data_IF_670854304119
#
_entry.id   IF_670854304119
#
_cell.length_a   1.000
_cell.length_b   1.000
_cell.length_c   1.000
_cell.angle_alpha   90.00
_cell.angle_beta   90.00
_cell.angle_gamma   90.00
#
_symmetry.space_group_name_H-M   'P 1'
#
loop_
_entity.id
_entity.type
_entity.pdbx_description
1 polymer ?
#
# COMPACT_ATOMS: atom_id res chain seq x y z
N UNK A 1 20.33 20.31 51.80
CA UNK A 1 20.33 21.89 52.14
C UNK A 1 20.95 22.62 50.74
N UNK A 2 20.47 24.01 50.70
CA UNK A 2 20.91 25.01 49.77
C UNK A 2 21.05 24.90 48.08
N UNK A 3 20.47 25.37 47.00
CA UNK A 3 19.67 26.61 46.83
C UNK A 3 19.27 26.87 45.18
N UNK A 4 18.42 27.33 44.86
CA UNK A 4 17.71 27.81 43.72
C UNK A 4 18.22 29.46 43.92
N UNK A 5 19.02 29.67 42.79
CA UNK A 5 18.70 30.89 41.97
C UNK A 5 18.11 30.99 40.83
N UNK A 6 16.68 31.29 40.08
CA UNK A 6 15.93 32.36 39.82
C UNK A 6 16.55 33.34 38.52
N UNK A 7 15.88 33.08 37.35
CA UNK A 7 15.49 33.42 36.29
C UNK A 7 16.04 35.00 36.16
N UNK A 8 16.94 35.48 34.89
CA UNK A 8 16.66 36.53 34.06
C UNK A 8 16.54 36.14 32.28
N UNK A 9 15.34 37.12 32.03
CA UNK A 9 15.07 37.01 30.61
C UNK A 9 15.58 38.28 29.85
N UNK A 10 15.94 37.51 28.58
CA UNK A 10 16.42 38.72 27.34
C UNK A 10 15.73 38.31 26.20
N UNK A 11 14.90 39.15 25.88
CA UNK A 11 13.96 39.20 24.55
C UNK A 11 15.33 39.48 23.75
N UNK A 12 15.62 38.96 22.61
CA UNK A 12 15.68 39.75 21.01
C UNK A 12 14.80 39.67 19.98
N UNK A 13 14.55 40.34 19.85
CA UNK A 13 13.50 40.98 18.64
C UNK A 13 14.24 41.05 17.70
N UNK A 14 13.98 40.39 16.55
CA UNK A 14 14.67 40.84 15.31
C UNK A 14 13.66 41.49 14.38
N UNK A 15 13.27 42.25 14.07
CA UNK A 15 12.29 43.61 12.98
C UNK A 15 12.91 43.13 11.79
N UNK A 16 12.27 42.47 10.69
CA UNK A 16 12.78 42.69 9.36
C UNK A 16 11.73 43.09 8.81
N UNK A 17 12.32 44.26 8.22
CA UNK A 17 10.94 45.49 7.26
C UNK A 17 11.03 44.33 5.97
N UNK A 18 9.50 44.18 5.85
CA UNK A 18 8.91 44.33 4.50
C UNK A 18 8.78 45.44 3.39
N UNK A 19 9.48 45.44 2.14
CA UNK A 19 9.62 46.21 1.27
C UNK A 19 8.69 45.80 0.27
N UNK A 20 7.46 46.43 -0.03
CA UNK A 20 7.08 46.29 -1.26
C UNK A 20 7.23 47.16 -2.50
N UNK A 21 7.46 46.52 -3.41
CA UNK A 21 7.88 46.90 -4.95
C UNK A 21 7.02 46.65 -5.98
N UNK A 22 6.12 47.14 -6.39
CA UNK A 22 5.26 46.79 -7.41
C UNK A 22 5.62 47.58 -8.72
N UNK A 23 5.07 46.69 -10.08
CA UNK A 23 4.46 47.09 -11.00
C UNK A 23 5.97 47.58 -12.01
N UNK A 24 6.15 47.07 -13.15
CA UNK A 24 5.53 47.31 -14.20
C UNK A 24 6.29 46.15 -15.71
N UNK A 25 5.57 45.11 -16.16
CA UNK A 25 5.56 45.04 -17.38
C UNK A 25 4.40 44.20 -18.30
N UNK A 26 4.20 44.62 -19.16
CA UNK A 26 2.89 44.32 -20.06
C UNK A 26 2.04 43.75 -20.61
N UNK A 27 0.81 42.96 -21.11
CA UNK A 27 0.06 42.30 -21.21
C UNK A 27 0.59 41.76 -22.73
N UNK A 28 0.61 40.36 -23.45
CA UNK A 28 0.13 40.85 -24.58
C UNK A 28 -1.02 39.33 -24.37
N UNK A 29 -2.36 39.43 -24.53
CA UNK A 29 -3.24 38.47 -25.29
C UNK A 29 -2.58 37.79 -26.46
N UNK A 30 -3.15 36.42 -26.19
CA UNK A 30 -2.93 35.46 -27.75
C UNK A 30 -4.51 34.60 -27.35
N UNK A 31 -5.21 34.70 -28.04
CA UNK A 31 -6.78 33.73 -28.50
C UNK A 31 -6.73 32.38 -29.11
N UNK A 32 -6.82 31.37 -28.66
CA UNK A 32 -6.88 30.48 -29.20
C UNK A 32 -7.44 30.12 -30.86
N UNK A 33 -6.85 30.18 -31.59
CA UNK A 33 -7.91 29.52 -32.66
C UNK A 33 -7.26 27.90 -33.34
N UNK A 34 -7.88 26.94 -33.53
CA UNK A 34 -7.42 25.79 -34.32
C UNK A 34 -6.34 26.07 -35.74
N UNK A 35 -6.00 24.98 -36.19
CA UNK A 35 -5.44 25.33 -37.46
C UNK A 35 -6.04 24.30 -38.70
N UNK A 36 -7.09 25.62 -39.45
CA UNK A 36 -7.50 24.82 -40.68
C UNK A 36 -6.42 24.74 -41.96
N UNK A 37 -6.22 23.55 -42.43
CA UNK A 37 -5.80 23.99 -43.60
C UNK A 37 -5.89 24.65 -44.96
N UNK A 38 -4.57 24.79 -45.28
CA UNK A 38 -4.35 25.48 -46.40
C UNK A 38 -3.10 25.70 -46.91
N UNK A 39 -3.15 24.70 -48.11
CA UNK A 39 -1.23 24.97 -48.77
C UNK A 39 -0.93 25.82 -49.34
N UNK A 40 0.76 26.00 -48.97
CA UNK A 40 1.32 27.12 -50.10
C UNK A 40 2.44 25.83 -50.85
N UNK A 41 2.30 25.83 -51.86
CA UNK A 41 3.18 24.95 -52.77
C UNK A 41 4.69 25.61 -53.03
N UNK A 42 5.29 25.49 -51.93
CA UNK A 42 6.75 25.71 -51.95
C UNK A 42 7.74 24.62 -51.48
N UNK A 43 7.62 23.28 -51.56
CA UNK A 43 8.00 22.34 -50.30
C UNK A 43 8.27 21.36 -51.35
N UNK A 44 7.72 20.91 -52.60
CA UNK A 44 7.68 19.95 -53.44
C UNK A 44 8.83 20.29 -54.85
N UNK A 45 9.07 21.42 -54.55
CA UNK A 45 10.00 21.66 -55.79
C UNK A 45 11.75 21.34 -55.23
N UNK A 46 11.69 21.46 -53.81
CA UNK A 46 13.14 20.90 -52.93
C UNK A 46 13.23 19.07 -52.88
N UNK A 47 12.40 18.36 -52.99
CA UNK A 47 12.37 17.13 -53.01
C UNK A 47 12.73 16.92 -54.73
N UNK A 48 12.49 16.89 -55.52
CA UNK A 48 12.39 16.56 -56.91
C UNK A 48 14.05 16.95 -57.10
N UNK A 49 14.81 17.75 -56.64
CA UNK A 49 16.17 18.00 -57.06
C UNK A 49 17.35 17.35 -56.40
N UNK A 50 16.89 16.38 -55.42
CA UNK A 50 17.44 15.59 -54.40
C UNK A 50 17.99 14.33 -55.07
N UNK A 51 16.35 13.73 -55.89
CA UNK A 51 16.16 12.65 -56.07
C UNK A 51 16.94 12.12 -57.46
N UNK A 52 17.31 13.08 -57.89
CA UNK A 52 17.50 13.79 -59.34
C UNK A 52 19.30 13.16 -59.16
N UNK A 53 19.69 13.37 -58.12
CA UNK A 53 21.47 13.07 -58.07
C UNK A 53 21.84 12.07 -57.05
N UNK A 54 20.74 11.14 -57.18
CA UNK A 54 21.06 9.85 -56.58
C UNK A 54 21.14 8.84 -57.88
N UNK A 55 20.56 9.17 -59.10
CA UNK A 55 20.57 8.06 -60.15
C UNK A 55 21.29 8.22 -61.07
N UNK A 56 22.61 9.30 -61.31
CA UNK A 56 23.40 9.47 -62.24
C UNK A 56 24.75 8.82 -61.69
N UNK A 57 24.81 8.14 -60.93
CA UNK A 57 26.10 7.07 -60.68
C UNK A 57 25.91 5.68 -60.81
N UNK A 58 25.20 5.56 -61.29
CA UNK A 58 25.37 4.16 -62.10
C UNK A 58 25.62 4.46 -63.89
N UNK A 59 26.75 4.45 -64.20
CA UNK A 59 27.43 4.07 -65.39
C UNK A 59 29.15 4.68 -65.84
N UNK A 60 30.16 4.44 -65.43
CA UNK A 60 31.48 4.36 -65.98
C UNK A 60 32.00 2.94 -65.79
N UNK A 61 31.92 2.28 -66.35
CA UNK A 61 33.37 1.34 -65.89
C UNK A 61 34.52 1.23 -66.42
N UNK A 62 35.80 0.85 -65.01
CA UNK A 62 36.90 0.96 -66.16
C UNK A 62 38.01 -0.16 -65.40
N UNK A 63 38.33 -0.91 -66.21
CA UNK A 63 39.13 -2.29 -66.07
C UNK A 63 40.41 -2.11 -65.68
N UNK A 64 40.73 -3.21 -64.86
CA UNK A 64 41.93 -3.39 -63.82
C UNK A 64 42.04 -4.75 -63.34
N UNK A 65 43.25 -5.40 -63.49
CA UNK A 65 43.88 -6.27 -63.86
C UNK A 65 43.47 -7.14 -62.47
N UNK A 66 43.31 -8.54 -62.71
CA UNK A 66 42.81 -9.45 -61.60
C UNK A 66 44.55 -9.84 -61.06
N UNK A 67 44.90 -9.70 -59.78
CA UNK A 67 45.13 -10.16 -58.54
C UNK A 67 44.25 -11.36 -57.96
N UNK A 68 44.44 -12.66 -57.51
CA UNK A 68 44.37 -13.47 -56.68
C UNK A 68 44.30 -13.30 -55.34
N UNK A 69 42.90 -12.48 -54.70
CA UNK A 69 43.32 -12.33 -53.38
C UNK A 69 43.39 -13.94 -52.60
N UNK A 70 44.28 -14.26 -51.51
CA UNK A 70 44.35 -15.61 -50.93
C UNK A 70 42.89 -15.96 -49.68
N UNK A 71 42.22 -17.00 -50.25
CA UNK A 71 41.30 -17.46 -49.95
C UNK A 71 41.03 -17.20 -47.94
N UNK A 72 39.90 -16.55 -47.66
CA UNK A 72 39.70 -16.27 -46.52
C UNK A 72 39.62 -17.03 -45.27
N UNK A 73 41.47 -17.09 -44.20
CA UNK A 73 41.37 -18.02 -43.00
C UNK A 73 39.83 -17.80 -42.35
N UNK A 74 39.03 -19.10 -42.55
CA UNK A 74 37.98 -19.50 -41.31
C UNK A 74 38.22 -19.03 -40.14
N UNK A 75 37.63 -18.03 -39.67
CA UNK A 75 37.13 -17.15 -38.26
C UNK A 75 36.91 -18.52 -37.60
N UNK A 76 37.44 -19.02 -36.55
CA UNK A 76 37.50 -19.85 -35.65
C UNK A 76 35.90 -19.75 -35.18
N UNK A 77 34.91 -20.29 -35.11
CA UNK A 77 33.40 -19.90 -34.16
C UNK A 77 34.27 -20.62 -32.83
N UNK A 78 34.16 -19.06 -31.82
CA UNK A 78 34.38 -19.63 -30.34
C UNK A 78 33.94 -20.85 -29.58
N UNK A 79 34.82 -22.01 -29.45
CA UNK A 79 34.29 -23.38 -28.98
C UNK A 79 33.15 -22.85 -27.66
N UNK A 80 32.19 -23.80 -27.62
CA UNK A 80 31.03 -23.27 -26.77
C UNK A 80 31.71 -23.36 -25.46
N UNK A 81 31.86 -22.43 -24.72
CA UNK A 81 32.11 -22.87 -23.07
C UNK A 81 31.02 -23.35 -22.81
N UNK A 82 31.75 -24.59 -21.85
CA UNK A 82 31.05 -25.88 -21.19
C UNK A 82 31.03 -25.58 -19.70
N UNK A 83 29.76 -24.86 -19.67
CA UNK A 83 29.01 -24.57 -18.50
C UNK A 83 29.32 -25.64 -17.52
N UNK A 84 29.47 -25.61 -15.70
CA UNK A 84 29.71 -26.63 -15.18
C UNK A 84 28.82 -27.34 -15.51
N UNK A 85 28.33 -28.09 -15.25
CA UNK A 85 27.13 -29.17 -14.60
C UNK A 85 27.15 -29.03 -13.73
N UNK A 86 25.84 -28.24 -13.01
CA UNK A 86 25.78 -28.42 -11.52
C UNK A 86 25.09 -29.65 -11.01
N UNK A 87 25.93 -30.46 -9.81
CA UNK A 87 24.71 -31.53 -9.51
C UNK A 87 24.10 -31.63 -8.04
N UNK A 88 23.08 -31.33 -7.86
CA UNK A 88 21.51 -31.41 -7.58
C UNK A 88 21.28 -32.51 -6.55
N UNK A 89 21.52 -32.20 -5.06
CA UNK A 89 21.84 -33.91 -4.21
C UNK A 89 19.62 -33.69 -3.60
N UNK A 90 19.31 -32.38 -3.63
CA UNK A 90 17.86 -32.14 -2.84
C UNK A 90 17.15 -31.46 -3.60
N UNK A 91 16.29 -31.80 -3.91
CA UNK A 91 15.13 -31.12 -4.71
C UNK A 91 13.86 -30.86 -3.90
N UNK A 92 12.97 -29.88 -3.88
CA UNK A 92 11.99 -29.55 -3.99
C UNK A 92 10.71 -30.63 -3.92
N UNK A 93 9.87 -30.98 -2.53
CA UNK A 93 8.48 -31.81 -3.23
C UNK A 93 7.52 -30.90 -3.62
N UNK A 94 6.52 -31.82 -3.00
CA UNK A 94 5.07 -30.78 -3.54
C UNK A 94 4.61 -29.84 -1.91
N UNK A 95 4.15 -28.84 -2.25
CA UNK A 95 3.60 -27.97 -1.00
C UNK A 95 2.91 -28.59 -0.26
N UNK A 96 2.78 -28.25 0.78
CA UNK A 96 1.51 -29.05 1.62
C UNK A 96 0.83 -27.51 1.86
N UNK A 97 -0.54 -27.46 2.75
CA UNK A 97 -1.21 -26.71 3.27
C UNK A 97 -0.87 -25.01 3.19
N UNK A 98 -0.88 -23.87 3.43
CA UNK A 98 -0.35 -22.63 3.52
C UNK A 98 -0.70 -22.36 4.57
N UNK A 99 0.57 -22.22 5.67
CA UNK A 99 1.19 -21.41 7.20
C UNK A 99 0.37 -19.90 6.88
N UNK A 100 0.94 -19.29 6.41
CA UNK A 100 0.51 -17.98 6.40
C UNK A 100 0.35 -17.34 4.67
N UNK A 101 -0.34 -16.59 4.59
CA UNK A 101 -0.70 -15.92 3.27
C UNK A 101 -1.03 -14.42 3.41
N UNK A 102 -0.65 -13.81 2.22
CA UNK A 102 -0.90 -12.66 1.97
C UNK A 102 -2.14 -12.22 0.81
N UNK A 103 -3.57 -11.34 0.75
CA UNK A 103 -4.13 -11.64 -0.38
C UNK A 103 -3.81 -10.15 -0.75
N UNK A 104 -4.11 -10.13 -1.67
CA UNK A 104 -3.53 -8.77 -3.19
C UNK A 104 -5.04 -8.37 -3.73
N UNK A 105 -5.31 -7.03 -4.22
CA UNK A 105 -6.72 -6.61 -5.18
C UNK A 105 -6.78 -7.29 -6.21
N UNK A 106 -7.34 -8.01 -6.62
CA UNK A 106 -7.14 -8.42 -8.34
C UNK A 106 -7.82 -7.52 -9.11
N UNK A 107 -7.14 -6.51 -9.91
CA UNK A 107 -7.46 -5.62 -11.20
C UNK A 107 -8.28 -5.66 -12.09
N UNK A 108 -8.60 -7.28 -12.32
CA UNK A 108 -9.32 -7.61 -13.60
C UNK A 108 -10.52 -6.79 -13.83
N UNK A 109 -11.28 -6.63 -12.65
CA UNK A 109 -12.48 -6.10 -12.63
C UNK A 109 -12.68 -4.48 -13.81
N UNK A 110 -11.63 -3.93 -13.89
CA UNK A 110 -11.35 -2.68 -13.78
C UNK A 110 -10.52 -2.68 -15.19
N UNK A 111 -9.41 -3.95 -15.61
CA UNK A 111 -8.70 -4.08 -16.72
C UNK A 111 -9.33 -3.45 -18.13
N UNK A 112 -11.01 -3.81 -18.25
CA UNK A 112 -11.53 -3.36 -19.73
C UNK A 112 -11.62 -1.60 -19.80
N UNK A 113 -11.53 -0.78 -18.31
CA UNK A 113 -11.86 0.57 -18.66
C UNK A 113 -9.67 0.97 -18.18
N UNK A 114 -9.34 0.20 -18.37
CA UNK A 114 -7.41 0.73 -18.20
C UNK A 114 -7.18 0.90 -17.11
N UNK A 115 -7.41 0.85 -15.81
CA UNK A 115 -7.30 1.75 -14.61
C UNK A 115 -7.10 0.71 -13.90
N UNK A 116 -6.86 0.72 -12.39
CA UNK A 116 -6.44 -0.09 -11.43
C UNK A 116 -7.09 1.02 -10.18
N UNK A 117 -7.70 0.11 -9.31
CA UNK A 117 -8.31 0.72 -7.90
C UNK A 117 -7.55 0.52 -6.65
N UNK A 118 -6.25 0.38 -6.53
CA UNK A 118 -5.16 -0.33 -5.57
C UNK A 118 -3.72 0.41 -5.52
N UNK A 119 -3.44 1.47 -6.66
CA UNK A 119 -1.91 1.55 -7.09
C UNK A 119 -1.38 2.68 -5.53
N UNK A 120 -0.45 2.63 -4.95
CA UNK A 120 -0.22 3.73 -4.05
C UNK A 120 1.21 3.34 -4.16
N UNK A 121 1.45 4.02 -5.13
CA UNK A 121 3.00 4.63 -5.78
C UNK A 121 3.72 4.58 -4.38
N UNK A 122 3.22 6.08 -3.85
CA UNK A 122 3.52 6.67 -2.65
C UNK A 122 4.44 5.81 -1.34
N UNK A 123 3.93 4.38 -1.05
CA UNK A 123 3.81 3.81 -0.13
C UNK A 123 4.65 2.26 -1.03
N UNK A 124 4.99 2.31 -2.25
CA UNK A 124 5.42 0.95 -2.51
C UNK A 124 4.60 0.00 -2.74
N UNK A 125 3.29 -0.24 -2.32
CA UNK A 125 2.04 -1.12 -2.68
C UNK A 125 1.63 -1.13 -3.98
N UNK A 126 2.40 -1.68 -4.97
CA UNK A 126 2.42 -1.30 -6.96
C UNK A 126 1.25 -2.19 -6.98
N UNK A 127 0.35 -1.49 -7.97
CA UNK A 127 -1.30 -2.33 -8.75
C UNK A 127 -1.37 -2.17 -9.89
N UNK A 128 0.14 -2.24 -10.86
CA UNK A 128 0.40 -1.61 -11.64
C UNK A 128 0.21 -3.04 -12.74
N UNK A 129 -0.48 -4.38 -13.12
CA UNK A 129 -0.39 -5.65 -13.69
C UNK A 129 -1.23 -4.61 -15.39
N UNK A 130 -0.05 -3.93 -16.10
CA UNK A 130 -0.65 -3.43 -17.39
C UNK A 130 0.89 -2.76 -17.82
N UNK A 131 0.75 -2.66 -19.33
CA UNK A 131 1.83 -2.02 -19.84
C UNK A 131 2.01 -0.90 -20.10
N UNK A 132 3.24 -0.17 -19.91
CA UNK A 132 3.64 1.42 -20.18
C UNK A 132 2.78 1.68 -21.43
N UNK A 133 2.20 3.07 -20.97
CA UNK A 133 1.36 3.82 -21.80
C UNK A 133 0.25 3.66 -22.23
N UNK A 134 0.21 1.81 -22.57
CA UNK A 134 -1.11 1.80 -23.69
C UNK A 134 -1.58 1.13 -22.70
N UNK A 135 -1.16 0.58 -21.20
CA UNK A 135 -2.39 0.40 -20.07
C UNK A 135 -3.36 -0.98 -20.79
N UNK A 136 -2.62 -2.19 -21.76
CA UNK A 136 -2.80 -3.13 -21.90
C UNK A 136 -2.68 -4.17 -20.13
N UNK A 137 -3.80 -4.86 -19.86
CA UNK A 137 -3.80 -5.89 -18.47
C UNK A 137 -2.93 -7.12 -19.13
N UNK A 138 -2.17 -7.63 -18.34
CA UNK A 138 -1.47 -8.59 -17.79
C UNK A 138 -1.82 -9.24 -17.13
N UNK A 139 -2.69 -10.21 -17.02
CA UNK A 139 -3.41 -10.92 -15.99
C UNK A 139 -2.39 -12.26 -15.12
N UNK A 140 -0.96 -12.19 -16.04
CA UNK A 140 0.06 -12.97 -15.21
C UNK A 140 1.13 -11.94 -14.27
N UNK A 141 0.80 -10.72 -13.96
CA UNK A 141 1.36 -9.72 -13.54
C UNK A 141 0.28 -9.82 -12.01
N UNK A 142 -0.77 -9.72 -12.57
CA UNK A 142 -1.99 -9.34 -11.58
C UNK A 142 -1.46 -10.51 -10.58
N UNK A 143 -1.34 -10.36 -9.37
CA UNK A 143 -0.90 -10.67 -7.94
C UNK A 143 -2.63 -10.78 -7.57
N UNK A 144 -3.19 -12.22 -6.91
CA UNK A 144 -4.27 -11.92 -5.85
C UNK A 144 -3.84 -12.90 -4.52
N UNK A 145 -2.62 -13.28 -4.18
CA UNK A 145 -2.27 -14.21 -3.04
C UNK A 145 -1.40 -14.89 -3.36
N UNK A 146 -0.50 -14.60 -1.80
CA UNK A 146 1.03 -15.14 -2.06
C UNK A 146 0.96 -15.98 -0.39
N UNK A 147 0.93 -17.56 -1.10
CA UNK A 147 1.10 -18.31 0.40
C UNK A 147 1.87 -19.08 0.74
N UNK A 148 2.79 -19.19 2.04
CA UNK A 148 4.21 -19.70 2.75
C UNK A 148 3.45 -21.13 3.06
N UNK A 149 4.07 -21.88 2.92
CA UNK A 149 4.02 -23.60 3.38
C UNK A 149 5.44 -23.98 3.69
N UNK A 150 5.76 -23.73 4.90
CA UNK A 150 6.90 -24.41 5.88
C UNK A 150 6.81 -25.88 6.22
N UNK A 151 7.83 -26.58 5.57
CA UNK A 151 8.10 -27.83 5.86
C UNK A 151 9.49 -28.27 5.29
N UNK A 152 10.09 -28.15 6.23
CA UNK A 152 11.68 -28.62 6.75
C UNK A 152 11.95 -29.62 5.52
N UNK A 153 13.49 -29.33 5.10
CA UNK A 153 13.81 -28.61 5.11
C UNK A 153 13.56 -26.86 4.13
N UNK A 154 12.55 -27.16 3.79
CA UNK A 154 11.75 -26.40 2.50
C UNK A 154 10.84 -24.89 3.19
N UNK A 155 10.79 -23.83 2.60
CA UNK A 155 9.91 -22.72 2.51
C UNK A 155 9.39 -22.65 1.02
N UNK A 156 8.31 -23.22 0.67
CA UNK A 156 7.62 -22.95 -0.46
C UNK A 156 6.74 -22.08 -0.35
N UNK A 157 6.44 -21.34 -1.37
CA UNK A 157 6.09 -20.06 -1.96
C UNK A 157 4.89 -19.95 -3.05
N UNK A 158 3.48 -20.03 -2.89
CA UNK A 158 2.82 -20.39 -4.11
C UNK A 158 2.13 -18.83 -4.57
N UNK A 159 2.47 -18.15 -5.48
CA UNK A 159 1.96 -16.85 -5.85
C UNK A 159 1.01 -17.06 -6.90
N UNK A 160 -0.48 -16.83 -6.56
CA UNK A 160 -1.21 -17.03 -7.28
C UNK A 160 -2.01 -15.76 -7.90
N UNK A 161 -2.21 -15.94 -9.39
CA UNK A 161 -2.07 -14.93 -10.41
C UNK A 161 -3.87 -14.93 -10.76
N UNK A 162 -4.15 -13.84 -11.30
CA UNK A 162 -5.20 -13.69 -12.05
C UNK A 162 -4.89 -14.95 -13.40
N UNK A 163 -4.29 -14.75 -14.08
CA UNK A 163 -4.47 -15.28 -15.42
C UNK A 163 -3.14 -16.37 -15.16
N UNK A 164 -2.86 -17.17 -16.66
CA UNK A 164 -1.65 -18.22 -16.71
C UNK A 164 -0.17 -17.11 -16.84
N UNK A 165 1.18 -16.67 -17.05
CA UNK A 165 2.01 -16.62 -17.32
C UNK A 165 2.40 -17.28 -19.03
N UNK A 166 2.70 -16.04 -19.92
CA UNK A 166 3.02 -16.76 -21.00
C UNK A 166 4.00 -18.24 -21.19
N UNK A 167 4.10 -19.06 -22.06
CA UNK A 167 4.89 -19.99 -22.12
C UNK A 167 6.25 -18.78 -22.16
N UNK A 168 6.13 -18.28 -23.05
CA UNK A 168 8.05 -17.46 -23.39
C UNK A 168 7.94 -16.40 -22.66
N UNK A 169 7.16 -15.68 -21.10
CA UNK A 169 7.00 -15.14 -20.65
C UNK A 169 8.70 -14.90 -19.94
N UNK A 170 9.09 -13.61 -19.42
CA UNK A 170 9.93 -13.68 -19.02
C UNK A 170 9.76 -12.72 -17.80
N UNK A 171 8.92 -12.48 -17.12
CA UNK A 171 8.04 -12.31 -15.40
C UNK A 171 8.81 -13.08 -14.47
N UNK A 172 9.24 -11.99 -13.85
CA UNK A 172 10.19 -13.31 -12.64
C UNK A 172 8.45 -12.83 -10.96
N UNK A 173 8.67 -13.50 -10.18
CA UNK A 173 7.95 -13.60 -8.82
C UNK A 173 8.94 -13.61 -7.90
N UNK A 174 8.84 -12.90 -6.68
CA UNK A 174 9.67 -12.63 -5.50
C UNK A 174 9.40 -12.63 -4.55
N UNK A 175 9.87 -12.94 -3.39
CA UNK A 175 9.17 -13.01 -2.37
C UNK A 175 10.55 -12.18 -1.20
N UNK A 176 9.76 -11.11 -0.72
CA UNK A 176 10.80 -10.22 0.04
C UNK A 176 10.40 -10.50 1.34
N UNK A 177 11.43 -10.78 2.38
CA UNK A 177 11.69 -11.41 3.40
C UNK A 177 12.05 -10.27 4.27
N UNK A 178 11.32 -9.61 5.51
CA UNK A 178 12.02 -8.93 6.40
C UNK A 178 12.22 -9.81 7.90
N UNK A 179 13.12 -10.40 8.48
CA UNK A 179 13.02 -10.46 9.63
C UNK A 179 12.90 -9.97 11.00
N UNK A 180 13.26 -8.94 10.71
CA UNK A 180 12.98 -7.26 12.03
C UNK A 180 11.98 -6.83 11.77
N UNK A 181 10.47 -6.70 11.12
CA UNK A 181 9.72 -5.45 10.85
C UNK A 181 10.24 -4.74 10.96
N UNK A 182 11.41 -4.02 10.33
CA UNK A 182 11.10 -2.20 10.46
C UNK A 182 10.79 -1.93 9.00
N UNK A 183 10.29 -2.20 7.86
CA UNK A 183 9.91 -2.10 6.76
C UNK A 183 11.33 -2.86 5.19
N UNK A 184 12.40 -2.87 5.78
CA UNK A 184 13.40 -2.96 4.62
C UNK A 184 13.49 -4.41 4.73
N UNK A 185 13.70 -5.12 3.66
CA UNK A 185 13.90 -6.40 2.87
C UNK A 185 15.28 -6.98 3.93
N UNK A 186 15.18 -8.33 4.24
CA UNK A 186 16.98 -8.67 4.79
C UNK A 186 16.71 -9.48 3.40
N UNK A 187 15.81 -10.09 2.57
CA UNK A 187 16.48 -10.60 1.71
C UNK A 187 15.07 -11.12 0.52
N UNK A 188 15.36 -11.29 -0.82
CA UNK A 188 14.78 -11.21 -1.70
C UNK A 188 15.43 -12.40 -2.63
N UNK A 189 13.98 -13.74 -2.30
CA UNK A 189 14.22 -14.80 -2.95
C UNK A 189 13.35 -14.69 -4.50
N UNK A 190 13.73 -14.92 -5.48
CA UNK A 190 13.61 -14.37 -6.91
C UNK A 190 13.75 -15.25 -7.87
N UNK A 191 12.71 -15.52 -8.44
CA UNK A 191 12.61 -16.33 -9.52
C UNK A 191 12.07 -15.88 -11.10
N UNK A 192 12.82 -16.08 -12.04
CA UNK A 192 11.97 -16.02 -13.21
C UNK A 192 11.09 -17.41 -13.86
N UNK A 193 10.00 -16.98 -14.67
CA UNK A 193 9.20 -18.12 -14.42
C UNK A 193 9.59 -19.29 -15.45
N UNK A 194 9.83 -20.16 -15.52
CA UNK A 194 10.00 -21.48 -16.56
C UNK A 194 9.17 -22.18 -17.24
N UNK A 195 9.59 -22.49 -18.63
CA UNK A 195 8.17 -23.13 -19.54
C UNK A 195 7.91 -24.32 -18.61
N UNK A 196 8.18 -24.53 -17.66
CA UNK A 196 8.01 -26.15 -17.48
C UNK A 196 7.33 -26.03 -16.18
N UNK A 197 6.92 -27.32 -15.58
CA UNK A 197 6.06 -27.47 -14.05
C UNK A 197 7.48 -28.13 -13.06
N UNK A 198 8.17 -28.82 -13.64
CA UNK A 198 9.43 -29.15 -13.19
C UNK A 198 10.40 -28.67 -12.14
N UNK A 199 10.58 -28.72 -10.87
CA UNK A 199 11.14 -28.03 -10.66
C UNK A 199 12.65 -27.69 -10.95
N UNK A 200 13.20 -25.94 -11.18
CA UNK A 200 14.06 -26.07 -11.48
C UNK A 200 14.96 -25.12 -10.39
N UNK A 201 16.34 -24.96 -10.79
CA UNK A 201 16.94 -23.84 -10.40
C UNK A 201 17.00 -22.43 -11.37
N UNK A 202 16.76 -22.87 -13.14
CA UNK A 202 17.22 -21.67 -13.47
C UNK A 202 16.54 -20.82 -13.51
N UNK A 203 16.78 -19.41 -13.53
CA UNK A 203 16.20 -18.29 -13.41
C UNK A 203 15.82 -18.51 -12.17
N UNK A 204 16.38 -19.03 -11.16
CA UNK A 204 16.54 -18.59 -9.82
C UNK A 204 17.18 -18.41 -8.96
N UNK A 205 16.95 -17.42 -7.87
CA UNK A 205 18.01 -16.33 -7.34
C UNK A 205 17.77 -16.02 -6.12
N UNK A 206 19.00 -15.60 -5.42
CA UNK A 206 18.57 -15.12 -3.58
C UNK A 206 19.59 -13.59 -3.75
N UNK A 207 19.04 -12.62 -3.13
CA UNK A 207 19.70 -11.49 -2.44
C UNK A 207 19.35 -11.29 -1.40
N UNK A 208 20.69 -10.65 -0.73
CA UNK A 208 20.65 -10.63 0.70
C UNK A 208 21.02 -8.92 0.90
N UNK A 209 20.00 -8.37 1.61
CA UNK A 209 20.22 -7.14 2.05
C UNK A 209 21.48 -7.13 3.17
N UNK A 210 22.74 -6.78 2.88
CA UNK A 210 23.87 -6.40 4.31
C UNK A 210 24.06 -5.21 5.28
N UNK A 211 23.74 -4.10 4.36
CA UNK A 211 23.68 -2.64 4.99
C UNK A 211 22.64 -2.43 5.23
N UNK A 212 20.82 -2.96 5.75
CA UNK A 212 20.15 -3.11 6.07
C UNK A 212 19.23 -2.08 5.92
N UNK A 213 19.43 -1.01 4.23
CA UNK A 213 19.01 0.33 4.19
C UNK A 213 18.16 -0.12 2.63
N UNK A 214 17.98 -1.15 2.07
CA UNK A 214 16.58 -1.61 1.00
C UNK A 214 15.99 -0.30 0.56
N UNK A 215 15.74 0.66 -0.23
CA UNK A 215 15.32 2.05 -0.58
C UNK A 215 15.82 2.73 0.31
N UNK A 216 15.17 4.00 0.60
CA UNK A 216 15.34 5.49 0.85
C UNK A 216 15.35 5.49 2.49
N UNK A 217 15.29 6.39 3.67
CA UNK A 217 15.39 6.96 4.54
C UNK A 217 14.59 6.83 5.10
N UNK A 218 13.25 7.04 4.58
CA UNK A 218 11.72 6.42 4.41
C UNK A 218 11.47 4.96 4.35
N UNK A 219 11.68 3.88 5.23
CA UNK A 219 10.87 2.50 4.35
C UNK A 219 9.93 2.53 3.42
N UNK A 220 9.93 1.62 2.59
CA UNK A 220 8.65 2.13 1.71
C UNK A 220 8.11 3.14 1.05
N UNK A 221 8.83 4.19 1.47
CA UNK A 221 6.94 5.59 1.12
C UNK A 221 8.62 6.09 0.36
N UNK A 222 7.90 6.54 -0.68
CA UNK A 222 8.61 7.17 -1.77
C UNK A 222 8.88 8.74 -1.37
N UNK A 223 10.24 8.43 -1.13
CA UNK A 223 11.55 10.06 -1.24
C UNK A 223 11.79 9.58 -2.93
N UNK A 224 11.88 11.06 -3.59
CA UNK A 224 12.40 10.78 -4.73
C UNK A 224 13.98 11.59 -5.09
N UNK A 225 14.79 11.64 -5.86
CA UNK A 225 16.29 11.20 -5.44
C UNK A 225 17.07 12.10 -4.57
N UNK A 226 17.78 10.89 -4.11
CA UNK A 226 18.46 11.29 -2.83
C UNK A 226 20.03 9.94 -2.71
N UNK A 227 21.06 10.57 -2.99
CA UNK A 227 22.28 10.05 -3.20
C UNK A 227 22.56 8.65 -2.08
N UNK A 228 21.75 8.27 -1.50
CA UNK A 228 21.68 7.07 -0.61
C UNK A 228 21.11 5.94 -0.63
N UNK A 229 20.78 5.36 -1.76
CA UNK A 229 19.23 4.07 -2.26
C UNK A 229 20.04 3.60 -3.09
N UNK A 230 19.81 2.02 -2.24
CA UNK A 230 20.08 0.89 -2.66
C UNK A 230 18.71 -0.17 -2.87
N UNK A 231 19.10 -1.03 -3.62
CA UNK A 231 17.95 -1.89 -3.24
C UNK A 231 19.09 -3.27 -3.01
N UNK A 232 18.77 -4.47 -3.18
CA UNK A 232 19.69 -5.81 -2.82
C UNK A 232 20.73 -5.67 -3.39
N UNK A 233 21.32 -5.73 -2.74
CA UNK A 233 23.32 -5.70 -2.90
C UNK A 233 24.49 -6.58 -3.17
N UNK A 234 23.72 -7.99 -2.10
CA UNK A 234 24.44 -9.26 -2.40
C UNK A 234 23.56 -10.25 -3.10
N UNK A 235 24.21 -10.83 -3.87
CA UNK A 235 23.68 -12.15 -5.18
C UNK A 235 24.21 -12.78 -4.25
N UNK A 236 23.78 -13.98 -3.58
CA UNK A 236 24.36 -15.09 -2.71
C UNK A 236 23.68 -16.35 -3.51
N UNK A 237 23.06 -16.28 -4.32
CA UNK A 237 22.57 -17.65 -5.09
C UNK A 237 22.20 -17.27 -6.66
N UNK A 238 22.47 -17.92 -7.79
CA UNK A 238 22.58 -17.65 -9.08
C UNK A 238 22.03 -18.72 -9.71
N UNK A 239 21.41 -19.61 -10.08
CA UNK A 239 20.76 -20.44 -11.10
C UNK A 239 21.54 -21.78 -10.56
N UNK A 240 21.81 -22.54 -9.27
CA UNK A 240 22.40 -23.72 -8.94
C UNK A 240 24.03 -22.99 -8.56
N UNK A 241 24.51 -21.76 -8.61
CA UNK A 241 26.00 -21.40 -7.75
C UNK A 241 25.58 -20.84 -6.87
N UNK A 242 26.11 -20.94 -6.00
CA UNK A 242 25.93 -20.61 -4.74
C UNK A 242 26.80 -21.22 -3.86
N UNK A 243 26.88 -21.56 -2.09
CA UNK A 243 27.21 -21.51 -1.06
C UNK A 243 26.48 -23.26 -1.04
N UNK A 244 25.35 -23.56 -1.29
CA UNK A 244 24.23 -24.73 -1.80
C UNK A 244 24.11 -24.62 -3.06
N UNK A 245 23.81 -25.40 -3.85
CA UNK A 245 23.60 -25.21 -5.29
C UNK A 245 22.16 -25.50 -5.52
N UNK A 246 21.26 -26.44 -4.00
CA UNK A 246 20.10 -26.53 -3.92
C UNK A 246 18.97 -25.47 -3.12
N UNK A 247 19.53 -23.98 -3.40
CA UNK A 247 18.86 -23.28 -1.84
C UNK A 247 17.98 -22.89 -2.57
N UNK A 248 17.53 -22.35 -3.53
CA UNK A 248 16.45 -21.29 -4.35
C UNK A 248 15.93 -22.42 -5.83
N UNK A 249 14.68 -23.02 -5.91
CA UNK A 249 14.02 -23.50 -6.95
C UNK A 249 12.70 -22.60 -7.26
N UNK A 250 12.35 -23.24 -8.82
CA UNK A 250 11.43 -22.29 -9.24
C UNK A 250 10.75 -23.03 -10.23
N UNK A 251 9.35 -23.58 -10.77
CA UNK A 251 8.30 -23.79 -11.40
C UNK A 251 6.81 -23.44 -11.53
N UNK A 252 6.27 -23.49 -12.68
CA UNK A 252 5.35 -23.35 -12.94
C UNK A 252 3.95 -24.53 -11.70
N UNK A 253 3.18 -24.37 -11.08
CA UNK A 253 2.56 -25.10 -10.08
C UNK A 253 1.67 -26.00 -11.69
N UNK A 254 2.20 -27.73 -11.20
CA UNK A 254 1.30 -28.47 -12.11
C UNK A 254 -0.20 -28.59 -11.95
N UNK A 255 -0.86 -28.24 -10.62
CA UNK A 255 -2.31 -28.57 -10.95
C UNK A 255 -3.18 -27.07 -11.00
N UNK A 256 -1.98 -26.34 -11.62
CA UNK A 256 -3.09 -25.01 -12.01
C UNK A 256 -1.80 -23.94 -12.33
N UNK A 257 -2.63 -23.58 -13.89
CA UNK A 257 -1.37 -22.64 -14.28
C UNK A 257 -1.17 -21.34 -14.15
N UNK A 258 -1.91 -21.05 -13.28
CA UNK A 258 -1.96 -19.47 -12.55
C UNK A 258 -1.26 -19.45 -11.55
N UNK A 259 -0.67 -20.62 -11.49
CA UNK A 259 0.38 -20.31 -9.98
C UNK A 259 1.70 -20.68 -10.15
N UNK A 260 2.85 -19.89 -9.81
CA UNK A 260 4.10 -20.02 -9.70
C UNK A 260 4.20 -20.15 -8.52
N UNK A 261 5.21 -21.44 -8.30
CA UNK A 261 5.43 -21.74 -7.11
C UNK A 261 7.32 -21.56 -6.98
N UNK A 262 7.47 -21.05 -5.94
CA UNK A 262 8.96 -21.21 -5.33
C UNK A 262 9.28 -21.87 -4.34
N UNK A 263 10.48 -22.29 -3.77
CA UNK A 263 11.03 -23.38 -3.00
C UNK A 263 11.92 -22.78 -2.27
N UNK A 264 12.61 -22.44 -1.59
CA UNK A 264 13.88 -21.72 -0.98
C UNK A 264 14.13 -22.82 0.55
N UNK A 265 15.35 -23.23 0.45
CA UNK A 265 15.86 -23.90 1.94
C UNK A 265 15.70 -22.76 3.04
N UNK A 266 14.91 -23.44 4.46
CA UNK A 266 14.37 -22.44 5.18
C UNK A 266 16.01 -21.77 6.15
N UNK A 267 16.93 -22.57 6.00
CA UNK A 267 17.98 -21.97 7.18
C UNK A 267 19.15 -21.36 6.03
N UNK A 268 18.31 -20.97 4.49
CA UNK A 268 18.96 -19.94 3.57
C UNK A 268 18.64 -18.51 4.64
N UNK A 269 17.32 -18.25 5.38
CA UNK A 269 17.25 -17.44 6.00
C UNK A 269 17.41 -17.66 7.38
N UNK A 270 18.64 -18.04 7.77
CA UNK A 270 18.70 -18.41 9.39
C UNK A 270 17.73 -19.64 10.20
N UNK A 271 16.90 -20.03 9.42
CA UNK A 271 15.61 -20.74 10.37
C UNK A 271 14.44 -19.69 10.79
N UNK A 272 14.79 -18.51 10.76
CA UNK A 272 13.77 -17.89 11.67
C UNK A 272 12.46 -17.85 11.72
N UNK A 273 11.93 -18.47 13.32
CA UNK A 273 10.94 -19.42 13.69
C UNK A 273 9.37 -17.97 13.39
N UNK A 274 10.00 -16.99 12.58
CA UNK A 274 9.25 -15.64 12.58
C UNK A 274 9.53 -14.81 11.82
N UNK A 275 9.05 -14.39 10.77
CA UNK A 275 9.30 -13.03 9.78
C UNK A 275 8.49 -12.20 9.20
N UNK A 276 8.48 -11.45 8.47
CA UNK A 276 7.32 -10.39 7.75
C UNK A 276 7.71 -10.79 6.35
N UNK A 277 6.87 -10.85 5.36
CA UNK A 277 7.26 -11.34 4.05
C UNK A 277 6.18 -10.53 3.19
N UNK A 278 6.13 -9.77 2.11
CA UNK A 278 5.68 -9.54 0.33
C UNK A 278 6.16 -10.34 -0.28
N UNK A 279 4.98 -10.47 -1.51
CA UNK A 279 4.66 -10.91 -3.01
C UNK A 279 5.01 -10.10 -4.15
N UNK A 280 5.72 -10.47 -5.07
CA UNK A 280 6.18 -9.46 -6.58
C UNK A 280 5.85 -10.47 -7.51
N UNK A 281 5.34 -9.54 -8.53
CA UNK A 281 5.69 -10.06 -9.85
C UNK A 281 5.94 -8.77 -10.67
N UNK A 282 6.87 -8.87 -11.43
CA UNK A 282 7.17 -8.01 -12.05
C UNK A 282 7.61 -8.75 -13.55
N UNK A 283 7.36 -8.10 -14.56
CA UNK A 283 8.13 -8.16 -15.94
C UNK A 283 8.37 -6.92 -16.53
N UNK A 284 8.62 -6.03 -15.89
CA UNK A 284 8.95 -4.08 -16.33
C UNK A 284 10.35 -4.44 -15.76
N UNK A 285 11.23 -3.35 -14.58
CA UNK A 285 12.20 -2.89 -14.22
C UNK A 285 13.13 -3.94 -14.02
N UNK A 286 12.49 -5.35 -13.03
CA UNK A 286 13.26 -6.72 -12.29
C UNK A 286 14.87 -5.98 -11.92
N UNK A 287 14.67 -5.41 -10.81
CA UNK A 287 15.99 -4.93 -10.88
C UNK A 287 16.26 -4.41 -9.48
N UNK A 288 16.82 -5.95 -8.76
CA UNK A 288 16.74 -6.37 -7.07
C UNK A 288 17.59 -4.96 -6.60
N UNK A 289 18.55 -4.78 -7.48
CA UNK A 289 19.49 -3.51 -7.06
C UNK A 289 18.32 -1.99 -6.68
N UNK A 290 17.55 -1.68 -7.19
CA UNK A 290 16.67 -0.63 -7.34
C UNK A 290 15.37 -0.79 -6.64
N UNK A 291 15.44 -2.05 -5.75
CA UNK A 291 13.99 -2.19 -4.68
C UNK A 291 13.28 -0.80 -3.59
N UNK A 292 12.39 -1.04 -3.84
CA UNK A 292 11.76 0.20 -3.07
C UNK A 292 11.85 1.44 -4.82
N UNK A 293 11.00 0.56 -5.61
CA UNK A 293 11.31 1.21 -7.28
C UNK A 293 10.89 3.09 -6.79
N UNK A 294 10.04 2.81 -5.99
CA UNK A 294 9.39 4.37 -5.98
C UNK A 294 10.45 5.35 -5.77
N UNK A 295 11.50 4.99 -4.84
CA UNK A 295 12.58 5.53 -4.67
C UNK A 295 13.58 5.71 -5.83
N UNK A 296 13.64 5.46 -6.80
CA UNK A 296 14.10 5.42 -7.93
C UNK A 296 13.84 6.40 -9.09
N UNK A 297 12.80 6.76 -8.68
CA UNK A 297 11.86 7.33 -9.75
C UNK A 297 11.01 8.31 -8.65
N UNK A 298 10.32 9.49 -10.08
CA UNK A 298 9.02 10.36 -9.34
C UNK A 298 7.98 10.06 -9.90
N UNK A 299 6.78 10.15 -9.60
CA UNK A 299 5.47 9.51 -9.68
C UNK A 299 4.99 10.17 -11.42
N UNK A 300 6.35 11.43 -11.83
CA UNK A 300 5.77 11.91 -12.94
C UNK A 300 6.54 11.27 -14.04
N UNK A 301 7.58 10.39 -13.78
CA UNK A 301 8.13 9.51 -14.46
C UNK A 301 7.84 7.89 -14.12
N UNK A 302 6.87 7.35 -13.17
CA UNK A 302 6.91 6.39 -12.65
C UNK A 302 5.07 6.31 -13.45
N UNK A 303 4.39 7.58 -14.19
CA UNK A 303 2.83 7.56 -14.17
C UNK A 303 2.27 7.04 -13.28
N UNK A 304 0.77 6.90 -13.51
CA UNK A 304 -0.91 6.37 -12.69
C UNK A 304 -1.02 5.65 -13.15
N UNK A 305 -2.07 4.62 -12.32
CA UNK A 305 -2.72 3.57 -13.07
C UNK A 305 -4.17 4.16 -12.75
N UNK A 306 -4.41 5.33 -12.24
CA UNK A 306 -5.74 5.85 -12.41
C UNK A 306 -6.56 6.49 -13.70
N UNK A 307 -6.81 6.79 -14.32
CA UNK A 307 -7.69 7.29 -15.40
C UNK A 307 -7.63 8.71 -15.09
N UNK A 308 -8.37 9.28 -13.85
CA UNK A 308 -8.91 10.09 -13.38
C UNK A 308 -7.34 11.15 -13.01
N UNK A 309 -6.04 10.77 -12.52
CA UNK A 309 -4.59 11.52 -12.00
C UNK A 309 -4.19 12.33 -13.65
N UNK A 310 -3.77 13.13 -13.10
CA UNK A 310 -2.82 13.89 -14.31
C UNK A 310 -1.89 13.19 -14.88
N UNK A 311 -1.13 12.23 -14.10
CA UNK A 311 -0.19 11.51 -14.52
C UNK A 311 -0.09 10.67 -15.23
N UNK A 312 -1.95 9.85 -15.47
CA UNK A 312 -1.92 8.73 -16.27
C UNK A 312 -1.66 9.20 -17.71
N UNK A 313 -1.58 7.60 -18.51
CA UNK A 313 -1.10 6.83 -17.88
C UNK A 313 0.06 6.43 -16.85
N UNK A 314 0.34 4.81 -16.90
CA UNK A 314 1.72 4.21 -16.48
C UNK A 314 2.56 3.99 -17.08
N UNK A 315 4.06 4.89 -16.63
CA UNK A 315 5.18 4.96 -17.90
C UNK A 315 6.04 4.21 -17.58
N UNK A 316 6.81 4.74 -16.57
CA UNK A 316 8.23 3.93 -16.55
C UNK A 316 8.19 2.60 -15.26
N UNK A 317 6.94 2.25 -14.70
CA UNK A 317 6.88 1.57 -13.98
C UNK A 317 5.74 0.86 -13.86
N UNK A 318 5.63 -0.18 -15.32
CA UNK A 318 4.76 -0.10 -15.36
C UNK A 318 4.66 -2.01 -15.34
N UNK A 319 4.26 -3.30 -15.67
CA UNK A 319 3.81 -4.54 -15.49
C UNK A 319 4.60 -4.64 -13.98
N UNK A 320 3.96 -4.19 -13.24
CA UNK A 320 4.65 -4.76 -12.01
C UNK A 320 3.50 -4.74 -10.76
N UNK A 321 3.41 -5.73 -10.10
CA UNK A 321 2.72 -5.44 -8.97
C UNK A 321 3.08 -5.82 -7.36
N UNK A 322 2.52 -5.67 -6.60
CA UNK A 322 2.95 -6.06 -5.68
C UNK A 322 2.16 -6.11 -3.98
N UNK A 323 2.46 -7.34 -3.03
CA UNK A 323 0.99 -7.43 -2.01
C UNK A 323 2.14 -6.11 -0.65
N UNK A 324 1.09 -6.23 -0.20
CA UNK A 324 1.29 -5.59 1.04
C UNK A 324 2.37 -6.74 1.92
N UNK A 325 2.91 -6.38 3.21
CA UNK A 325 3.81 -7.29 3.66
C UNK A 325 2.60 -7.76 5.08
N UNK A 326 2.52 -9.51 5.03
CA UNK A 326 2.07 -10.20 6.52
C UNK A 326 2.89 -10.71 7.11
N UNK A 327 2.58 -11.86 7.77
CA UNK A 327 3.82 -12.49 9.16
C UNK A 327 3.66 -13.67 9.20
N UNK A 328 4.63 -14.01 8.81
CA UNK A 328 4.87 -15.94 9.59
C UNK A 328 5.12 -16.16 10.68
N UNK A 329 4.88 -16.72 12.21
CA UNK A 329 5.29 -17.29 12.91
C UNK A 329 4.53 -16.41 14.63
N UNK A 330 3.66 -14.85 14.15
CA UNK A 330 3.14 -14.04 14.91
C UNK A 330 2.57 -13.63 13.67
N UNK A 331 1.43 -12.73 15.04
CA UNK A 331 -0.02 -11.59 14.62
C UNK A 331 0.31 -10.25 14.78
N UNK A 332 0.52 -9.51 13.89
CA UNK A 332 1.16 -8.03 14.27
C UNK A 332 0.26 -7.44 15.21
N UNK A 333 0.54 -6.95 15.94
CA UNK A 333 -0.52 -6.20 16.97
C UNK A 333 -0.07 -4.58 16.70
N UNK A 334 0.92 -4.47 16.12
CA UNK A 334 1.43 -2.96 15.75
C UNK A 334 1.51 -2.48 14.19
N UNK A 335 1.41 -1.36 13.32
CA UNK A 335 2.07 -1.53 12.18
C UNK A 335 3.25 -1.12 12.11
N UNK A 336 3.91 -1.72 11.11
CA UNK A 336 5.14 -1.37 10.87
C UNK A 336 5.19 -1.03 9.27
N UNK A 337 5.83 -0.13 8.28
CA UNK A 337 5.74 -0.09 7.33
C UNK A 337 5.65 -1.24 6.07
N UNK A 338 4.76 -0.84 5.36
CA UNK A 338 4.74 -1.72 4.24
C UNK A 338 3.62 -3.29 4.74
N UNK A 339 3.55 -3.08 6.09
CA UNK A 339 2.54 -4.01 7.46
C UNK A 339 0.70 -4.25 6.53
N UNK A 340 0.18 -4.69 5.65
CA UNK A 340 -1.22 -4.92 5.28
C UNK A 340 -2.13 -4.03 6.54
N UNK A 341 -3.01 -3.73 6.30
CA UNK A 341 -3.85 -3.01 7.34
C UNK A 341 -4.65 -4.04 8.19
N UNK A 342 -4.68 -3.43 9.34
CA UNK A 342 -4.44 -4.67 10.75
C UNK A 342 -6.19 -4.77 11.10
N UNK A 343 -7.03 -5.54 11.16
CA UNK A 343 -8.09 -5.73 10.86
C UNK A 343 -8.71 -4.78 12.42
N UNK A 344 -9.60 -4.22 11.96
CA UNK A 344 -9.76 -3.79 13.67
C UNK A 344 -10.13 -4.28 14.46
N UNK A 345 -9.88 -3.50 15.56
CA UNK A 345 -9.73 -4.90 17.23
C UNK A 345 -11.25 -4.28 17.29
N UNK A 346 -12.44 -5.47 17.61
CA UNK A 346 -13.45 -5.36 17.64
C UNK A 346 -13.39 -3.95 19.10
N UNK A 347 -13.98 -3.43 18.96
CA UNK A 347 -14.64 -2.35 20.12
C UNK A 347 -15.67 -2.86 20.65
N UNK A 348 -15.40 -3.12 22.30
CA UNK A 348 -17.00 -3.65 22.74
C UNK A 348 -17.87 -2.27 22.87
N UNK A 349 -19.45 -2.51 22.34
CA UNK A 349 -20.07 -1.02 22.68
C UNK A 349 -20.20 -0.95 24.23
N UNK A 350 -20.52 0.40 24.63
CA UNK A 350 -20.66 0.41 25.55
C UNK A 350 -21.92 0.97 26.31
N UNK A 351 -22.75 1.25 27.27
CA UNK A 351 -23.87 1.57 27.82
C UNK A 351 -23.96 2.66 28.85
N UNK A 352 -25.04 3.01 28.61
CA UNK A 352 -25.25 4.47 28.95
C UNK A 352 -26.66 4.54 30.20
N UNK A 353 -26.50 5.16 31.33
CA UNK A 353 -27.80 4.90 32.32
C UNK A 353 -27.60 5.87 33.28
N UNK A 354 -28.93 6.13 33.55
CA UNK A 354 -29.14 7.05 34.92
C UNK A 354 -30.40 6.63 35.27
N UNK A 355 -31.07 7.95 35.77
CA UNK A 355 -32.23 8.01 36.31
C UNK A 355 -32.57 9.79 36.26
N UNK A 356 -34.28 9.37 36.32
CA UNK A 356 -35.40 10.47 36.65
C UNK A 356 -35.66 10.66 38.25
N UNK A 357 -35.73 11.37 38.60
CA UNK A 357 -36.23 11.10 40.16
C UNK A 357 -37.47 12.67 40.26
N UNK A 358 -38.34 12.26 41.35
CA UNK A 358 -39.40 13.55 42.16
C UNK A 358 -37.91 13.99 42.94
N UNK A 359 -37.29 15.50 43.25
CA UNK A 359 -36.84 16.20 44.01
C UNK A 359 -37.66 16.38 45.07
N UNK A 360 -38.18 16.14 46.52
CA UNK A 360 -39.13 16.48 46.87
C UNK A 360 -38.59 17.93 48.10
N UNK A 361 -37.04 17.33 48.13
CA UNK A 361 -36.37 18.81 49.07
C UNK A 361 -35.71 19.74 48.03
N UNK A 362 -35.70 19.72 47.15
CA UNK A 362 -35.42 20.58 46.29
C UNK A 362 -33.71 20.85 46.04
N UNK A 363 -33.11 20.14 46.54
CA UNK A 363 -31.58 20.28 46.61
C UNK A 363 -30.81 19.60 45.42
N UNK A 364 -31.48 19.31 44.22
CA UNK A 364 -30.50 18.44 42.96
C UNK A 364 -29.86 17.45 43.55
N UNK A 365 -30.40 16.36 44.15
CA UNK A 365 -29.47 15.42 44.50
C UNK A 365 -30.35 14.33 45.59
N UNK A 366 -30.72 13.09 44.31
CA UNK A 366 -31.84 11.88 44.21
C UNK A 366 -31.34 11.32 45.85
N UNK A 367 -32.15 11.65 46.77
CA UNK A 367 -32.09 10.65 48.39
C UNK A 367 -32.57 9.39 48.29
N UNK A 368 -32.21 9.22 49.03
CA UNK A 368 -32.84 7.45 49.31
C UNK A 368 -34.53 7.50 49.70
N UNK A 369 -35.22 8.45 49.63
CA UNK A 369 -36.60 8.25 50.14
C UNK A 369 -37.42 9.08 49.10
N UNK A 370 -36.68 9.26 47.81
CA UNK A 370 -36.77 10.13 46.88
C UNK A 370 -37.42 9.43 45.88
N UNK A 371 -38.36 9.46 45.26
CA UNK A 371 -38.89 8.30 44.41
C UNK A 371 -38.45 8.37 43.07
N UNK A 372 -38.52 7.24 42.43
CA UNK A 372 -38.31 7.96 40.74
C UNK A 372 -39.34 7.96 40.04
N UNK A 373 -39.01 8.99 38.79
CA UNK A 373 -40.21 9.54 37.85
C UNK A 373 -40.29 8.33 36.81
N UNK A 374 -41.31 7.33 36.73
CA UNK A 374 -41.64 6.54 35.49
C UNK A 374 -42.38 7.43 34.90
N UNK A 375 -41.74 6.75 33.43
CA UNK A 375 -42.45 7.11 31.86
C UNK A 375 -42.11 8.31 31.35
N UNK A 376 -40.42 8.69 31.89
CA UNK A 376 -39.78 10.11 31.62
C UNK A 376 -39.68 10.16 30.14
N UNK A 377 -39.57 10.76 28.98
CA UNK A 377 -38.63 10.63 27.48
C UNK A 377 -37.32 10.97 28.50
N UNK A 378 -36.17 10.19 28.16
CA UNK A 378 -34.85 10.44 27.62
C UNK A 378 -34.43 10.43 26.44
N UNK A 379 -33.88 10.91 26.01
CA UNK A 379 -33.21 11.24 24.58
C UNK A 379 -31.54 11.35 24.48
N UNK A 380 -31.04 10.60 23.68
CA UNK A 380 -29.10 10.90 23.10
C UNK A 380 -29.42 11.31 21.87
N UNK A 381 -27.92 11.99 21.56
CA UNK A 381 -27.54 12.52 20.80
C UNK A 381 -26.29 12.05 20.54
N UNK A 382 -25.84 12.00 19.43
CA UNK A 382 -23.96 11.52 19.14
C UNK A 382 -23.49 13.22 19.50
N UNK A 383 -22.43 13.02 19.91
CA UNK A 383 -21.13 14.33 20.53
C UNK A 383 -22.09 14.88 21.63
N UNK A 384 -21.33 16.46 21.56
CA UNK A 384 -21.86 17.54 23.01
C UNK A 384 -23.31 17.76 23.16
N UNK A 385 -23.75 18.57 24.69
CA UNK A 385 -24.47 18.89 24.58
C UNK A 385 -25.63 19.84 23.60
N UNK A 386 -26.57 19.76 23.06
CA UNK A 386 -27.07 20.28 22.12
C UNK A 386 -27.14 19.49 20.53
N UNK A 387 -26.49 18.42 20.34
CA UNK A 387 -26.81 16.95 19.63
C UNK A 387 -28.21 16.49 20.57
N UNK A 388 -29.03 16.23 19.43
CA UNK A 388 -29.92 14.86 19.43
C UNK A 388 -30.53 14.21 18.76
N UNK A 389 -31.77 12.81 18.83
CA UNK A 389 -31.85 12.08 17.74
C UNK A 389 -31.27 10.99 17.57
N UNK A 390 -30.50 10.21 18.14
CA UNK A 390 -29.82 9.40 17.88
C UNK A 390 -30.50 8.15 18.51
N UNK A 391 -30.90 8.49 19.95
CA UNK A 391 -31.86 7.22 19.75
C UNK A 391 -33.24 7.92 21.39
N UNK A 392 -34.13 7.34 21.81
CA UNK A 392 -34.76 7.74 22.52
C UNK A 392 -35.56 6.42 23.95
N UNK A 393 -35.77 6.91 25.13
CA UNK A 393 -36.18 6.05 25.99
C UNK A 393 -36.53 6.36 27.06
N UNK A 394 -37.80 6.00 27.48
CA UNK A 394 -38.92 6.05 28.49
C UNK A 394 -37.96 5.20 30.08
N UNK A 395 -38.14 6.50 30.73
CA UNK A 395 -37.88 5.48 32.10
C UNK A 395 -38.43 4.68 32.94
N UNK A 396 -38.26 3.92 33.30
CA UNK A 396 -38.82 2.37 33.72
C UNK A 396 -40.03 2.53 35.59
N UNK A 397 -40.12 2.03 36.07
CA UNK A 397 -41.28 2.13 37.17
C UNK A 397 -40.47 2.85 38.62
N UNK A 398 -39.01 2.22 38.08
CA UNK A 398 -38.11 3.25 39.49
C UNK A 398 -37.33 4.60 38.59
N UNK A 399 -37.94 4.77 37.75
CA UNK A 399 -37.04 5.96 37.12
C UNK A 399 -35.55 5.90 36.54
N UNK A 400 -35.07 4.69 36.32
CA UNK A 400 -33.80 4.30 35.37
C UNK A 400 -34.02 4.15 33.80
N UNK A 401 -33.05 4.54 32.95
CA UNK A 401 -32.56 4.34 31.97
C UNK A 401 -31.72 3.93 31.83
N UNK A 402 -31.42 2.87 30.52
CA UNK A 402 -30.57 2.32 29.87
C UNK A 402 -30.43 2.49 28.28
N UNK A 403 -29.08 3.33 27.83
CA UNK A 403 -28.80 2.96 26.11
C UNK A 403 -27.33 1.95 26.45
N UNK A 404 -28.12 1.05 25.69
CA UNK A 404 -26.69 -0.14 25.54
C UNK A 404 -26.75 0.01 23.64
N UNK A 405 -25.21 -0.59 23.26
CA UNK A 405 -24.55 -0.81 22.07
C UNK A 405 -24.30 0.59 21.47
N UNK A 406 -23.69 1.04 22.26
CA UNK A 406 -23.37 2.59 21.86
C UNK A 406 -21.49 2.05 21.70
N UNK A 407 -20.95 2.86 21.04
CA UNK A 407 -19.95 3.00 20.41
C UNK A 407 -19.14 4.09 21.42
N UNK A 408 -18.32 4.14 21.44
CA UNK A 408 -17.31 4.80 22.42
C UNK A 408 -16.97 6.20 21.33
N UNK A 409 -17.82 7.14 22.76
CA UNK A 409 -17.46 8.58 22.13
C UNK A 409 -18.16 9.51 23.00
N UNK A 410 -18.40 10.63 22.62
CA UNK A 410 -19.17 11.44 23.06
C UNK A 410 -20.59 11.51 22.70
N UNK A 411 -21.26 11.70 23.87
CA UNK A 411 -22.63 11.67 24.50
C UNK A 411 -23.41 13.00 24.85
N UNK A 412 -24.77 13.27 24.37
CA UNK A 412 -25.59 14.52 24.95
C UNK A 412 -26.64 13.34 25.33
N UNK A 413 -26.80 13.29 26.55
CA UNK A 413 -28.08 12.21 27.15
C UNK A 413 -28.96 13.53 27.56
N UNK A 414 -30.09 13.90 27.29
CA UNK A 414 -30.95 14.69 27.97
C UNK A 414 -32.77 14.27 27.91
N UNK A 415 -33.45 15.28 29.10
CA UNK A 415 -34.71 14.71 29.35
C UNK A 415 -35.77 15.43 28.75
N UNK A 416 -36.97 15.20 28.35
CA UNK A 416 -37.79 16.12 28.26
C UNK A 416 -38.98 16.33 29.17
N UNK A 417 -39.13 17.45 29.97
CA UNK A 417 -39.96 17.70 30.80
C UNK A 417 -41.48 17.15 31.00
N UNK A 418 -41.83 16.40 31.36
CA UNK A 418 -43.26 15.88 31.32
C UNK A 418 -44.33 16.54 31.61
N UNK A 419 -44.06 17.86 31.95
CA UNK A 419 -45.52 18.73 32.40
C UNK A 419 -44.69 20.37 32.59
N UNK A 420 -44.61 20.92 31.91
CA UNK A 420 -43.59 22.21 32.20
C UNK A 420 -44.86 23.34 32.54
N UNK A 421 -46.15 22.92 32.93
CA UNK A 421 -47.16 23.95 32.73
C UNK A 421 -47.17 24.13 34.11
N UNK A 422 -48.02 25.24 34.90
CA UNK A 422 -48.81 25.37 36.23
C UNK A 422 -49.05 24.27 37.05
N UNK A 423 -48.87 23.60 38.00
CA UNK A 423 -49.62 22.51 38.28
C UNK A 423 -48.25 21.43 37.98
N UNK A 424 -47.31 21.09 37.10
CA UNK A 424 -46.53 20.71 36.59
C UNK A 424 -45.16 20.04 37.23
N UNK A 425 -44.14 20.08 36.33
CA UNK A 425 -42.66 19.79 37.28
C UNK A 425 -41.99 20.78 36.56
N UNK A 426 -41.06 21.63 37.43
CA UNK A 426 -39.82 22.16 37.38
C UNK A 426 -38.52 21.31 37.48
N UNK A 427 -37.59 21.52 36.53
CA UNK A 427 -36.28 20.71 36.93
C UNK A 427 -34.96 21.54 37.81
N UNK A 428 -34.70 20.33 39.01
CA UNK A 428 -33.97 21.40 39.72
C UNK A 428 -32.72 20.75 39.64
N UNK A 429 -32.81 19.81 38.46
CA UNK A 429 -30.75 19.77 38.00
C UNK A 429 -30.97 20.07 36.50
N UNK A 430 -29.69 20.30 35.68
CA UNK A 430 -29.65 20.49 34.66
C UNK A 430 -30.36 19.36 33.75
N UNK A 431 -30.87 19.46 32.35
CA UNK A 431 -31.36 18.80 31.92
C UNK A 431 -30.74 18.04 30.52
N UNK A 432 -29.69 18.30 30.60
CA UNK A 432 -29.19 17.35 29.64
C UNK A 432 -27.45 17.31 30.11
N UNK A 433 -26.47 16.74 29.81
CA UNK A 433 -25.28 15.76 30.49
C UNK A 433 -24.76 15.36 29.54
N UNK A 434 -23.30 15.94 28.86
CA UNK A 434 -22.60 15.64 28.19
C UNK A 434 -21.64 14.37 28.55
N UNK A 435 -21.61 13.35 28.19
CA UNK A 435 -20.90 12.11 28.87
C UNK A 435 -19.75 11.47 27.61
N UNK A 436 -18.71 11.05 28.24
CA UNK A 436 -18.04 10.70 27.70
C UNK A 436 -18.07 9.07 28.04
N UNK A 437 -17.67 7.89 26.59
CA UNK A 437 -18.23 6.89 27.33
C UNK A 437 -16.48 5.97 26.32
N UNK A 438 -16.08 5.34 27.09
CA UNK A 438 -14.88 4.40 26.87
C UNK A 438 -15.51 3.23 25.87
N UNK A 439 -14.79 2.58 25.39
CA UNK A 439 -14.79 0.97 24.87
C UNK A 439 -15.23 0.38 26.02
N UNK A 440 -16.54 -0.49 26.01
CA UNK A 440 -17.02 -1.65 26.75
C UNK A 440 -17.96 -0.69 27.54
N UNK A 441 -17.72 0.48 28.18
CA UNK A 441 -17.90 1.08 29.63
C UNK A 441 -19.41 0.99 29.65
N UNK A 442 -19.52 0.70 31.21
CA UNK A 442 -21.27 0.67 31.75
C UNK A 442 -20.89 2.42 32.21
N UNK A 443 -21.33 3.47 32.08
CA UNK A 443 -21.34 4.69 32.31
C UNK A 443 -22.93 5.15 32.94
N UNK A 444 -22.58 5.31 34.28
CA UNK A 444 -23.35 5.80 35.09
C UNK A 444 -23.51 7.05 35.23
N UNK A 445 -24.60 7.95 34.83
CA UNK A 445 -24.91 9.48 35.03
C UNK A 445 -25.36 9.77 35.94
N UNK A 446 -25.53 11.09 36.73
CA UNK A 446 -26.01 11.22 38.10
C UNK A 446 -27.76 11.92 37.08
N UNK A 447 -28.37 11.30 38.03
CA UNK A 447 -29.94 11.71 37.71
C UNK A 447 -30.56 13.07 37.47
N UNK A 448 -31.92 12.86 36.94
CA UNK A 448 -32.07 14.35 36.54
C UNK A 448 -33.33 14.69 37.38
N UNK A 449 -33.25 15.60 38.30
CA UNK A 449 -34.52 16.24 39.47
C UNK A 449 -35.30 17.03 38.65
N UNK A 450 -36.59 16.58 39.20
CA UNK A 450 -37.69 17.75 39.14
C UNK A 450 -38.85 17.66 39.99
N UNK A 451 -39.21 18.65 40.49
CA UNK A 451 -39.98 19.33 42.10
C UNK A 451 -41.42 19.64 41.20
N UNK A 452 -42.23 19.46 42.01
CA UNK A 452 -43.90 19.74 41.59
C UNK A 452 -43.50 21.66 41.86
N UNK A 453 -44.46 21.77 40.85
CA UNK A 453 -44.29 23.66 40.84
C UNK A 453 -45.79 23.83 41.37
N UNK A 454 -46.28 24.67 42.11
CA UNK A 454 -46.87 25.08 42.96
C UNK A 454 -47.25 26.81 42.38
N UNK A 455 -48.22 26.56 41.48
CA UNK A 455 -48.73 28.27 41.10
C UNK A 455 -49.87 29.20 42.27
#
# INVERSE_FOLDING_TARGET
MNRKPAKSLALAVLFIFIAIAACSMPGNFFTSSQPEDSGDPGTLQALETQIAQLQNNSDEAQEVEQETDPEPEATETPEPTIKPTIEHMVRPGEPGAAHSWVIDTSTKSLAGARESGADLFHTNLLERPFTSQVMDYQAYIDLTRVNLNISAPWVYVTFILEGPAPSDSTAIYALEVDLNSDGRGDWLLYGQVPDGIVWTTDGAKAYQDLNGDVGGPAPMNADPPNASRDGYETLVFDEGIGNDPDAVWIRRDPGNPNNVQLAFKYNLIGNDAAFAFGGWADDGLKNPGAFDYNDFMTFEEAGSAFSTNSRYPIKELASVDSTCRWTYGYTPTTAFPGLCPLPATPVPPGSISGGVFNDMNINGVKNGSEPGMPNVTVRIGAGACGSTGLANQSTAGNGSFLFENLEAGTYCVSVVNPNPSCGGWLPTTVIQRTVVLEPGELKLIAWFGFAVYVC
#
